data_IF_236112771218
#
_entry.id   IF_236112771218
#
_cell.length_a   1.000
_cell.length_b   1.000
_cell.length_c   1.000
_cell.angle_alpha   90.00
_cell.angle_beta   90.00
_cell.angle_gamma   90.00
#
_symmetry.space_group_name_H-M   'P 1'
#
loop_
_entity.id
_entity.type
_entity.pdbx_description
1 polymer ?
#
# COMPACT_ATOMS: atom_id res chain seq x y z
N UNK A 1 -19.58 9.36 -7.75
CA UNK A 1 -18.80 8.55 -6.25
C UNK A 1 -18.71 9.86 -5.52
N UNK A 2 -18.73 9.55 -4.04
CA UNK A 2 -18.59 10.72 -3.01
C UNK A 2 -17.04 10.56 -3.15
N UNK A 3 -16.07 11.63 -3.72
CA UNK A 3 -14.62 12.05 -3.24
C UNK A 3 -14.37 10.96 -1.66
N UNK A 4 -13.28 9.86 -2.30
CA UNK A 4 -12.59 9.73 -0.91
C UNK A 4 -11.84 10.41 -0.27
N UNK A 5 -12.09 11.50 0.77
CA UNK A 5 -11.03 11.96 1.80
C UNK A 5 -9.97 11.98 1.39
N UNK A 6 -8.83 12.78 0.95
CA UNK A 6 -7.42 12.65 0.60
C UNK A 6 -6.62 12.01 1.58
N UNK A 7 -5.64 11.28 1.70
CA UNK A 7 -5.31 10.50 2.74
C UNK A 7 -4.09 11.93 3.38
N UNK A 8 -4.11 11.83 4.51
CA UNK A 8 -3.29 12.42 5.20
C UNK A 8 -1.48 11.84 5.01
N UNK A 9 -0.78 13.14 4.99
CA UNK A 9 1.15 12.27 4.80
C UNK A 9 1.20 11.30 6.28
N UNK A 10 0.86 11.47 7.42
CA UNK A 10 0.56 10.90 8.15
C UNK A 10 0.07 9.28 7.87
N UNK A 11 -1.03 9.40 7.59
CA UNK A 11 -1.91 8.24 7.38
C UNK A 11 -1.33 7.46 6.15
N UNK A 12 -0.85 8.12 5.15
CA UNK A 12 0.09 7.29 4.19
C UNK A 12 1.52 6.58 4.69
N UNK A 13 2.22 7.29 5.46
CA UNK A 13 3.54 7.03 6.28
C UNK A 13 3.01 5.69 7.33
N UNK A 14 2.12 5.90 8.24
CA UNK A 14 1.49 4.87 8.94
C UNK A 14 1.31 3.46 7.91
N UNK A 15 0.76 3.34 6.88
CA UNK A 15 0.05 2.51 6.14
C UNK A 15 1.75 1.82 5.75
N UNK A 16 2.24 2.45 5.16
CA UNK A 16 3.73 2.24 4.97
C UNK A 16 4.39 1.52 5.86
N UNK A 17 4.68 2.01 6.72
CA UNK A 17 5.61 1.42 8.05
C UNK A 17 4.71 0.14 8.35
N UNK A 18 3.26 -0.13 8.23
CA UNK A 18 2.58 -1.36 8.81
C UNK A 18 2.83 -1.96 8.00
N UNK A 19 2.70 -1.83 6.23
CA UNK A 19 2.72 -2.91 5.31
C UNK A 19 4.01 -3.42 5.32
N UNK A 20 5.04 -2.84 5.36
CA UNK A 20 6.48 -2.99 5.73
C UNK A 20 6.72 -4.07 6.92
N UNK A 21 6.74 -3.26 8.29
CA UNK A 21 6.39 -4.41 8.95
C UNK A 21 6.07 -5.86 9.38
N UNK A 22 4.55 -5.88 8.99
CA UNK A 22 4.09 -6.99 8.81
C UNK A 22 4.14 -7.97 7.68
N UNK A 23 4.89 -7.22 6.80
CA UNK A 23 5.39 -8.35 5.22
C UNK A 23 7.28 -8.63 5.75
N UNK A 24 7.82 -8.21 6.65
CA UNK A 24 8.94 -8.48 7.24
C UNK A 24 8.64 -10.00 8.27
N UNK A 25 8.03 -9.81 9.33
CA UNK A 25 7.02 -10.72 10.37
C UNK A 25 6.59 -11.81 9.46
N UNK A 26 6.05 -11.69 8.41
CA UNK A 26 5.44 -12.63 7.87
C UNK A 26 6.38 -13.08 7.05
N UNK A 27 7.90 -13.26 6.80
CA UNK A 27 8.97 -13.37 6.06
C UNK A 27 9.19 -12.99 4.45
N UNK A 28 8.36 -11.91 4.11
CA UNK A 28 8.08 -12.04 2.61
C UNK A 28 9.30 -10.62 2.25
N UNK A 29 9.34 -11.49 1.12
CA UNK A 29 10.43 -10.59 0.62
C UNK A 29 9.96 -9.71 -0.59
N UNK A 30 9.95 -7.79 -0.44
CA UNK A 30 8.90 -7.21 -0.97
C UNK A 30 9.96 -5.62 -1.19
N UNK A 31 9.24 -5.43 -2.32
CA UNK A 31 9.55 -3.60 -2.56
C UNK A 31 8.51 -2.82 -2.62
N UNK A 32 8.16 -1.76 -2.37
CA UNK A 32 6.90 -0.52 -2.96
C UNK A 32 7.86 -0.25 -4.39
N UNK A 33 6.98 -0.02 -5.12
CA UNK A 33 6.83 0.41 -6.26
C UNK A 33 6.03 1.37 -6.44
N UNK A 34 5.53 2.23 -7.59
CA UNK A 34 4.68 3.38 -8.21
C UNK A 34 4.96 4.08 -7.62
N UNK A 35 4.07 5.37 -6.98
CA UNK A 35 3.89 6.46 -6.34
C UNK A 35 4.35 6.57 -5.06
N UNK A 36 4.33 5.04 -3.64
CA UNK A 36 4.64 5.43 -3.10
C UNK A 36 5.96 5.39 -2.80
N UNK A 37 7.11 4.43 -4.06
CA UNK A 37 8.42 4.32 -3.84
C UNK A 37 8.92 6.32 -4.44
N UNK A 38 8.16 6.53 -5.04
CA UNK A 38 8.81 7.61 -5.09
C UNK A 38 8.56 8.80 -4.07
N UNK A 39 7.57 8.65 -2.93
CA UNK A 39 7.20 9.19 -1.89
C UNK A 39 8.22 8.63 -1.03
N UNK A 40 8.61 7.30 -0.84
CA UNK A 40 9.88 6.59 0.37
C UNK A 40 10.99 7.31 -0.30
N UNK A 41 11.65 7.41 -1.94
CA UNK A 41 12.94 7.29 -1.61
C UNK A 41 13.16 8.55 -2.57
N UNK A 42 12.08 9.09 -3.22
CA UNK A 42 12.08 10.15 -4.03
C UNK A 42 11.96 11.81 -3.28
N UNK A 43 11.13 11.44 -2.33
CA UNK A 43 10.88 12.99 -1.61
C UNK A 43 11.79 13.17 -0.22
N UNK A 44 12.79 12.77 0.18
CA UNK A 44 14.07 13.01 1.12
C UNK A 44 14.61 14.06 0.49
N UNK A 45 14.30 15.11 -0.61
CA UNK A 45 15.06 16.17 -1.13
C UNK A 45 14.01 17.45 -0.52
N UNK A 46 14.71 18.41 0.59
CA UNK A 46 14.23 19.46 1.18
C UNK A 46 14.54 20.53 0.07
N UNK A 47 14.95 20.30 -1.17
CA UNK A 47 15.74 20.94 -2.35
C UNK A 47 14.72 21.12 -3.52
N UNK A 48 13.46 20.07 -3.20
CA UNK A 48 12.11 20.62 -4.14
C UNK A 48 11.05 21.92 -3.80
N UNK A 49 11.65 23.25 -3.26
CA UNK A 49 11.27 23.74 -2.91
C UNK A 49 10.47 24.65 -4.41
N UNK A 50 10.33 24.08 -5.80
CA UNK A 50 10.04 24.43 -6.99
C UNK A 50 8.90 24.05 -7.63
N UNK A 51 7.78 22.93 -6.83
CA UNK A 51 6.87 22.92 -7.52
C UNK A 51 5.85 23.66 -6.41
N UNK A 52 5.01 25.13 -6.39
CA UNK A 52 4.08 25.41 -6.18
C UNK A 52 2.85 24.14 -6.62
N UNK A 53 2.92 23.44 -7.29
CA UNK A 53 2.15 21.75 -7.16
C UNK A 53 2.67 21.08 -6.04
N UNK A 54 1.60 21.32 -4.73
CA UNK A 54 2.11 20.51 -3.69
C UNK A 54 2.56 18.95 -3.67
N UNK A 55 4.06 17.88 -2.94
CA UNK A 55 4.52 16.67 -2.63
C UNK A 55 3.05 15.81 -2.91
N UNK A 56 3.38 14.94 -4.09
CA UNK A 56 1.87 14.21 -4.99
C UNK A 56 2.08 12.97 -3.67
N UNK A 57 1.18 13.21 -3.21
CA UNK A 57 0.78 11.78 -2.11
C UNK A 57 0.49 10.43 -2.60
N UNK A 58 0.84 9.47 -2.49
CA UNK A 58 0.42 8.25 -3.05
C UNK A 58 -1.07 8.26 -2.62
N UNK A 59 -1.94 7.63 -3.44
CA UNK A 59 -3.12 7.01 -2.90
C UNK A 59 -3.58 6.06 -2.98
N UNK A 60 -2.31 4.84 -3.29
CA UNK A 60 -1.98 3.63 -2.78
C UNK A 60 -0.96 3.18 -2.78
N UNK A 61 -0.64 2.17 -2.11
CA UNK A 61 0.41 1.53 -1.67
C UNK A 61 0.49 0.26 -3.09
N UNK A 62 1.50 0.21 -4.12
CA UNK A 62 2.00 -1.04 -4.95
C UNK A 62 2.80 -1.71 -3.93
N UNK A 63 3.10 -2.46 -4.25
CA UNK A 63 4.32 -3.80 -3.48
C UNK A 63 4.14 -4.77 -4.21
N UNK A 64 5.30 -5.27 -5.15
CA UNK A 64 5.69 -6.33 -5.80
C UNK A 64 6.39 -7.40 -4.53
N UNK A 65 6.02 -8.92 -4.83
CA UNK A 65 6.53 -9.50 -3.30
C UNK A 65 6.92 -10.47 -4.34
N UNK A 66 8.29 -11.01 -3.62
CA UNK A 66 8.82 -12.46 -4.32
C UNK A 66 8.75 -13.44 -3.34
N UNK A 67 8.15 -14.51 -3.97
CA UNK A 67 7.44 -15.36 -2.65
C UNK A 67 8.01 -16.98 -3.63
N UNK A 68 8.98 -17.79 -3.12
CA UNK A 68 9.12 -18.84 -3.31
C UNK A 68 8.42 -19.88 -3.49
N UNK A 69 7.29 -19.62 -2.44
CA UNK A 69 6.12 -21.17 -1.68
C UNK A 69 4.75 -20.68 -3.01
N UNK A 70 4.95 -20.47 -3.88
CA UNK A 70 4.25 -19.99 -5.04
C UNK A 70 2.56 -19.84 -4.84
N UNK A 71 2.86 -18.75 -3.68
CA UNK A 71 1.09 -18.04 -3.31
C UNK A 71 0.57 -16.94 -4.25
N UNK A 72 -0.57 -17.06 -4.54
CA UNK A 72 -0.98 -15.99 -5.36
C UNK A 72 -1.40 -14.41 -4.38
N UNK A 73 -1.53 -13.54 -4.77
CA UNK A 73 -1.64 -12.11 -4.67
C UNK A 73 -2.68 -12.54 -3.27
N UNK A 74 -3.77 -13.58 -3.49
CA UNK A 74 -5.11 -13.17 -2.92
C UNK A 74 -4.63 -14.22 -1.57
N UNK A 75 -3.94 -15.26 -1.98
CA UNK A 75 -3.25 -15.80 -0.76
C UNK A 75 -2.29 -14.97 0.62
N UNK A 76 -1.66 -14.08 -0.45
CA UNK A 76 -0.43 -13.40 0.33
C UNK A 76 -1.53 -12.01 1.00
N UNK A 77 -2.90 -11.50 0.77
CA UNK A 77 -3.57 -10.53 1.28
C UNK A 77 -4.76 -11.40 2.23
N UNK A 78 -5.32 -12.62 2.55
CA UNK A 78 -5.32 -13.42 3.50
C UNK A 78 -4.44 -13.23 4.80
N UNK A 79 -3.28 -13.82 4.63
CA UNK A 79 -2.29 -13.39 5.83
C UNK A 79 -2.06 -12.17 6.48
N UNK A 80 -2.55 -11.08 5.36
CA UNK A 80 -2.02 -9.94 5.97
C UNK A 80 -3.29 -9.57 6.57
N UNK A 81 -4.65 -9.77 6.57
CA UNK A 81 -5.32 -9.99 7.24
C UNK A 81 -5.70 -10.59 8.21
N UNK A 82 -5.31 -11.93 8.43
CA UNK A 82 -4.94 -12.53 9.70
C UNK A 82 -3.56 -11.75 10.68
N UNK A 83 -2.43 -11.12 9.87
CA UNK A 83 -1.47 -10.82 10.70
C UNK A 83 -2.25 -9.92 11.45
N UNK A 84 -2.83 -8.50 10.65
CA UNK A 84 -3.38 -7.15 11.19
C UNK A 84 -4.54 -6.89 10.83
N UNK A 85 -5.46 -6.75 11.77
CA UNK A 85 -6.55 -6.10 11.55
C UNK A 85 -6.89 -4.92 10.63
N UNK A 86 -5.91 -4.20 10.83
CA UNK A 86 -6.26 -2.80 9.69
C UNK A 86 -5.99 -3.81 8.31
N UNK A 87 -5.51 -4.25 8.27
CA UNK A 87 -5.67 -4.96 6.96
C UNK A 87 -7.36 -5.42 6.39
N UNK A 88 -8.25 -5.14 5.65
CA UNK A 88 -9.50 -5.86 4.98
C UNK A 88 -9.26 -5.57 3.77
N UNK A 89 -10.40 -6.41 3.06
CA UNK A 89 -10.55 -6.70 1.58
C UNK A 89 -12.21 -6.46 1.65
N UNK A 90 -12.14 -5.86 0.12
CA UNK A 90 -13.30 -5.45 -0.09
C UNK A 90 -13.70 -6.73 -1.11
N UNK A 91 -15.18 -6.50 -1.68
CA UNK A 91 -15.65 -6.74 -3.18
C UNK A 91 -15.09 -6.05 -4.35
N UNK A 92 -14.31 -6.30 -5.44
CA UNK A 92 -14.14 -5.65 -6.94
C UNK A 92 -15.08 -4.76 -7.25
N UNK A 93 -14.88 -3.68 -7.90
CA UNK A 93 -16.32 -3.05 -7.90
C UNK A 93 -16.81 -4.19 -9.98
N UNK A 94 -16.04 -4.48 -10.70
CA UNK A 94 -16.23 -5.18 -11.57
C UNK A 94 -17.24 -6.48 -10.69
N UNK A 95 -18.13 -6.81 -10.94
CA UNK A 95 -19.14 -8.10 -10.80
C UNK A 95 -18.21 -9.58 -11.19
N UNK A 96 -17.62 -9.29 -12.47
CA UNK A 96 -16.55 -10.81 -12.66
C UNK A 96 -15.35 -10.53 -12.58
N UNK A 97 -14.93 -9.77 -11.76
CA UNK A 97 -13.11 -9.87 -10.86
C UNK A 97 -13.28 -10.93 -9.90
N UNK A 98 -12.41 -11.45 -10.04
CA UNK A 98 -11.79 -13.00 -9.45
C UNK A 98 -10.49 -12.54 -8.35
N UNK A 99 -10.23 -10.84 -7.80
CA UNK A 99 -9.57 -10.45 -6.88
C UNK A 99 -9.79 -9.05 -6.48
N UNK A 100 -9.38 -9.34 -5.01
CA UNK A 100 -10.33 -8.47 -3.71
C UNK A 100 -9.38 -7.43 -3.56
N UNK A 101 -9.84 -5.92 -4.13
CA UNK A 101 -8.75 -4.92 -3.48
C UNK A 101 -8.86 -5.13 -2.19
N UNK A 102 -7.37 -4.93 -1.70
CA UNK A 102 -6.76 -5.17 0.07
C UNK A 102 -7.17 -3.46 0.03
N UNK A 103 -7.47 -2.97 1.39
CA UNK A 103 -7.77 -1.79 2.10
C UNK A 103 -7.10 -1.60 3.36
N UNK A 104 -6.05 -0.58 3.94
CA UNK A 104 -5.67 -0.32 5.09
C UNK A 104 -7.34 0.66 5.71
N UNK A 105 -7.69 0.07 6.98
CA UNK A 105 -8.01 1.22 8.00
C UNK A 105 -7.30 1.83 8.56
N UNK A 106 -7.80 2.98 8.95
CA UNK A 106 -7.41 4.12 10.00
C UNK A 106 -7.10 3.74 11.86
#
# INVERSE_FOLDING_TARGET
MPETPKRTDKEIWEAILVTACTLDELGYHYAFFGSAACYIYGNTLSSYRYLEEGVRLPNDLDVVISDNRKLDAEQIKVQLTEYDFRFYTVAARDPNAKYRPLHFAR
#
